data_IF_150507131515
#
_entry.id   IF_150507131515
#
_cell.length_a   1.000
_cell.length_b   1.000
_cell.length_c   1.000
_cell.angle_alpha   90.00
_cell.angle_beta   90.00
_cell.angle_gamma   90.00
#
_symmetry.space_group_name_H-M   'P 1'
#
loop_
_entity.id
_entity.type
_entity.pdbx_description
1 polymer ?
#
# COMPACT_ATOMS: atom_id res chain seq x y z
N UNK A 1 -14.82 -38.22 7.48
CA UNK A 1 -13.80 -37.70 6.48
C UNK A 1 -13.36 -36.54 7.59
N UNK A 2 -12.27 -36.70 7.21
CA UNK A 2 -11.64 -35.63 8.85
C UNK A 2 -11.42 -34.21 7.54
N UNK A 3 -11.21 -33.39 8.11
CA UNK A 3 -10.84 -32.41 7.85
C UNK A 3 -10.07 -30.97 8.62
N UNK A 4 -9.06 -30.23 8.01
CA UNK A 4 -8.35 -29.39 8.88
C UNK A 4 -8.20 -28.36 8.74
N UNK A 5 -8.83 -27.48 9.47
CA UNK A 5 -8.76 -25.93 9.43
C UNK A 5 -7.25 -25.62 9.73
N UNK A 6 -6.26 -25.06 9.16
CA UNK A 6 -5.24 -24.26 9.80
C UNK A 6 -5.27 -23.04 9.88
N UNK A 7 -4.52 -22.09 10.47
CA UNK A 7 -4.02 -21.15 10.34
C UNK A 7 -2.58 -20.42 10.70
N UNK A 8 -1.30 -19.94 10.32
CA UNK A 8 -0.52 -19.54 10.89
C UNK A 8 -0.39 -18.45 10.25
N UNK A 9 0.62 -17.40 10.75
CA UNK A 9 0.17 -15.80 9.90
C UNK A 9 1.43 -15.76 8.53
N UNK A 10 2.18 -16.93 8.36
CA UNK A 10 2.96 -17.01 7.31
C UNK A 10 1.69 -17.54 5.75
N UNK A 11 1.24 -18.46 6.43
CA UNK A 11 0.07 -19.00 5.33
C UNK A 11 -1.26 -19.02 4.62
N UNK A 12 -1.60 -17.96 6.20
CA UNK A 12 -3.19 -17.49 6.61
C UNK A 12 -3.92 -19.08 6.81
N UNK A 13 -5.27 -18.89 6.47
CA UNK A 13 -5.98 -19.68 6.96
C UNK A 13 -6.43 -20.52 5.72
N UNK A 14 -6.20 -21.44 5.88
CA UNK A 14 -6.25 -22.53 4.66
C UNK A 14 -7.47 -24.14 5.57
N UNK A 15 -8.01 -24.84 4.15
CA UNK A 15 -8.49 -26.07 4.74
C UNK A 15 -8.10 -27.42 4.04
N UNK A 16 -7.83 -27.97 4.42
CA UNK A 16 -7.18 -29.48 4.05
C UNK A 16 -8.21 -30.56 4.12
N UNK A 17 -8.20 -31.83 2.99
CA UNK A 17 -8.73 -32.68 3.48
C UNK A 17 -10.18 -32.73 2.45
N UNK A 18 -10.49 -31.35 1.92
CA UNK A 18 -11.63 -31.36 0.40
C UNK A 18 -11.08 -32.23 -0.34
N UNK A 19 -12.30 -32.54 -0.68
CA UNK A 19 -12.32 -33.19 -2.12
C UNK A 19 -13.38 -33.02 -3.41
N UNK A 20 -13.06 -32.82 -4.74
CA UNK A 20 -14.23 -32.70 -5.35
C UNK A 20 -15.53 -33.47 -5.01
N UNK A 21 -16.68 -32.95 -4.73
CA UNK A 21 -18.19 -33.83 -4.43
C UNK A 21 -18.58 -34.43 -3.42
N UNK A 22 -17.46 -33.70 -2.77
CA UNK A 22 -17.83 -33.62 -1.46
C UNK A 22 -18.61 -32.92 -0.84
N UNK A 23 -19.70 -32.68 -0.06
CA UNK A 23 -20.14 -31.38 0.34
C UNK A 23 -20.11 -30.16 1.21
N UNK A 24 -18.81 -30.31 1.08
CA UNK A 24 -18.09 -29.29 1.66
C UNK A 24 -18.03 -28.03 0.83
N UNK A 25 -17.90 -27.94 -0.74
CA UNK A 25 -17.59 -26.90 -1.31
C UNK A 25 -18.55 -25.81 -1.06
N UNK A 26 -20.55 -26.29 -0.82
CA UNK A 26 -20.94 -25.10 -1.01
C UNK A 26 -20.70 -24.53 0.84
N UNK A 27 -20.19 -25.53 1.63
CA UNK A 27 -20.13 -24.69 2.48
C UNK A 27 -19.40 -23.77 2.96
N UNK A 28 -17.94 -24.18 2.43
CA UNK A 28 -17.28 -23.12 2.41
C UNK A 28 -17.32 -21.63 1.44
N UNK A 29 -17.92 -21.58 0.16
CA UNK A 29 -18.38 -20.74 -0.55
C UNK A 29 -19.64 -19.83 0.80
N UNK A 30 -20.23 -20.33 1.34
CA UNK A 30 -21.10 -19.68 1.95
C UNK A 30 -20.19 -19.14 3.11
N UNK A 31 -19.37 -19.63 3.83
CA UNK A 31 -18.79 -19.07 4.77
C UNK A 31 -17.36 -18.23 4.47
N UNK A 32 -17.63 -17.68 2.40
CA UNK A 32 -16.24 -16.77 2.12
C UNK A 32 -15.14 -17.37 1.57
N UNK A 33 -14.85 -18.64 1.76
CA UNK A 33 -13.96 -19.49 1.20
C UNK A 33 -13.84 -19.17 0.16
N UNK A 34 -12.25 -19.28 -0.46
CA UNK A 34 -11.64 -19.39 -2.27
C UNK A 34 -10.80 -20.37 -2.34
N UNK A 35 -11.20 -20.60 -3.72
CA UNK A 35 -10.04 -21.97 -3.89
C UNK A 35 -9.11 -21.53 -4.77
N UNK A 36 -7.47 -21.38 -4.07
CA UNK A 36 -6.70 -20.62 -4.81
C UNK A 36 -6.07 -22.14 -5.78
N UNK A 37 -5.58 -21.85 -6.84
CA UNK A 37 -5.12 -22.82 -7.83
C UNK A 37 -3.42 -22.94 -7.68
N UNK A 38 -2.84 -21.71 -6.94
CA UNK A 38 -1.49 -21.72 -6.40
C UNK A 38 -0.74 -22.51 -5.11
N UNK A 39 -1.94 -22.56 -4.35
CA UNK A 39 -1.82 -23.30 -2.90
C UNK A 39 -2.89 -24.77 -3.06
N UNK A 40 -3.19 -24.72 -3.72
CA UNK A 40 -4.15 -26.15 -4.22
C UNK A 40 -5.10 -26.24 -2.97
N UNK A 41 -5.29 -25.49 -2.39
CA UNK A 41 -6.18 -24.99 -1.38
C UNK A 41 -7.15 -24.39 -1.06
N UNK A 42 -8.52 -24.88 -0.50
CA UNK A 42 -9.48 -23.67 -0.40
C UNK A 42 -8.57 -22.55 1.07
N UNK A 43 -9.02 -21.58 0.89
CA UNK A 43 -8.06 -20.03 1.52
C UNK A 43 -9.24 -19.30 1.99
N UNK A 44 -9.16 -18.45 3.54
CA UNK A 44 -9.73 -17.52 3.79
C UNK A 44 -9.09 -16.03 3.24
N UNK A 45 -9.75 -15.31 2.44
CA UNK A 45 -8.96 -14.00 1.64
C UNK A 45 -8.60 -13.14 2.96
N UNK A 46 -7.33 -12.36 2.84
CA UNK A 46 -6.71 -11.73 3.69
C UNK A 46 -6.75 -12.15 5.33
N UNK A 47 -6.14 -12.95 5.19
CA UNK A 47 -5.52 -14.10 6.33
C UNK A 47 -4.41 -13.75 6.75
N UNK A 48 -3.27 -14.02 5.76
CA UNK A 48 -2.30 -13.91 5.95
C UNK A 48 -1.58 -12.42 6.77
N UNK A 49 -0.59 -13.00 7.40
CA UNK A 49 0.09 -11.82 8.49
C UNK A 49 -1.21 -11.03 8.91
N UNK A 50 -2.40 -11.86 9.36
CA UNK A 50 -3.29 -10.86 10.21
C UNK A 50 -3.86 -11.55 11.51
N UNK A 51 -4.28 -11.46 12.26
CA UNK A 51 -5.14 -12.42 13.71
C UNK A 51 -5.98 -13.69 13.21
N UNK A 52 -6.37 -14.68 13.45
CA UNK A 52 -6.77 -16.01 13.06
C UNK A 52 -8.43 -15.21 12.97
N UNK A 53 -9.41 -15.32 11.64
CA UNK A 53 -10.78 -14.43 11.80
C UNK A 53 -11.93 -15.67 12.36
N UNK A 54 -11.34 -16.24 13.70
CA UNK A 54 -12.34 -16.67 14.65
C UNK A 54 -14.04 -16.94 14.19
N UNK A 55 -14.53 -15.81 14.02
CA UNK A 55 -15.53 -15.81 13.64
C UNK A 55 -16.10 -16.93 12.47
N UNK A 56 -15.40 -16.56 11.22
CA UNK A 56 -15.05 -17.42 9.93
C UNK A 56 -14.85 -18.87 10.26
N UNK A 57 -13.57 -18.76 10.84
CA UNK A 57 -13.20 -20.36 11.25
C UNK A 57 -14.09 -21.44 12.24
N UNK A 58 -14.54 -20.60 13.33
CA UNK A 58 -15.73 -21.46 14.10
C UNK A 58 -17.11 -21.60 13.28
N UNK A 59 -17.18 -20.52 12.51
CA UNK A 59 -18.65 -20.63 11.61
C UNK A 59 -18.86 -21.80 10.70
N UNK A 60 -17.67 -21.67 9.88
CA UNK A 60 -16.99 -22.90 8.85
C UNK A 60 -16.98 -24.13 9.84
N UNK A 61 -16.22 -23.97 10.60
CA UNK A 61 -16.19 -25.57 11.35
C UNK A 61 -17.28 -26.07 11.86
N UNK A 62 -18.40 -25.28 12.49
CA UNK A 62 -19.61 -25.84 13.29
C UNK A 62 -20.48 -25.74 11.92
N UNK A 63 -20.52 -25.60 11.00
CA UNK A 63 -21.61 -25.91 9.44
C UNK A 63 -20.54 -27.02 8.79
N UNK A 64 -19.63 -27.44 8.90
CA UNK A 64 -18.97 -28.68 8.59
C UNK A 64 -19.29 -29.53 9.24
N UNK A 65 -18.83 -29.47 10.72
CA UNK A 65 -19.36 -30.72 11.35
C UNK A 65 -20.67 -31.23 11.56
N UNK A 66 -21.71 -30.31 11.68
CA UNK A 66 -23.38 -30.57 11.50
C UNK A 66 -23.53 -31.16 9.66
N UNK A 67 -22.88 -31.01 8.99
CA UNK A 67 -23.16 -31.67 7.39
C UNK A 67 -22.42 -33.22 7.77
N UNK A 68 -21.80 -33.69 8.84
CA UNK A 68 -21.04 -34.64 9.25
C UNK A 68 -19.05 -35.16 8.93
N UNK A 69 -18.99 -33.94 8.70
CA UNK A 69 -17.66 -34.06 8.95
C UNK A 69 -16.95 -34.34 9.89
N UNK A 70 -15.38 -34.80 10.00
CA UNK A 70 -14.94 -34.54 11.53
C UNK A 70 -14.04 -33.29 11.11
N UNK A 71 -14.46 -31.91 12.12
CA UNK A 71 -13.04 -31.39 11.86
C UNK A 71 -12.30 -30.43 12.67
N UNK A 72 -11.10 -30.40 12.65
CA UNK A 72 -9.87 -29.93 13.48
C UNK A 72 -9.49 -28.86 13.02
N UNK A 73 -9.41 -28.20 14.20
CA UNK A 73 -8.52 -26.36 14.22
C UNK A 73 -7.43 -26.62 14.89
N UNK A 74 -6.72 -26.08 13.61
CA UNK A 74 -5.06 -25.78 14.47
C UNK A 74 -4.60 -24.74 13.97
N UNK A 75 -4.85 -23.39 15.04
CA UNK A 75 -4.73 -22.29 15.11
C UNK A 75 -3.17 -21.82 15.83
N UNK A 76 -2.07 -21.49 14.85
CA UNK A 76 -1.27 -20.83 15.38
C UNK A 76 -1.62 -19.14 15.54
N UNK A 77 -1.90 -18.75 16.17
CA UNK A 77 -2.30 -16.91 16.20
C UNK A 77 -1.08 -16.25 16.75
N UNK A 78 0.45 -16.49 16.40
CA UNK A 78 1.37 -15.83 17.13
C UNK A 78 1.80 -14.91 15.73
N UNK A 79 2.52 -13.61 15.88
CA UNK A 79 2.41 -12.79 14.80
C UNK A 79 3.94 -13.02 13.99
N UNK A 80 4.23 -12.64 13.11
CA UNK A 80 5.59 -12.96 12.97
C UNK A 80 5.92 -11.27 13.13
N UNK A 81 7.38 -10.98 13.41
CA UNK A 81 8.21 -9.79 13.14
C UNK A 81 7.65 -8.73 11.64
N UNK A 82 7.47 -7.84 12.36
CA UNK A 82 7.04 -6.99 11.05
C UNK A 82 8.40 -6.93 10.00
N UNK A 83 9.74 -6.96 10.88
CA UNK A 83 10.84 -6.78 9.82
C UNK A 83 10.60 -8.33 9.25
N UNK A 84 10.12 -9.43 9.32
CA UNK A 84 10.09 -10.77 8.75
C UNK A 84 8.79 -10.72 7.36
N UNK A 85 7.74 -9.80 7.63
CA UNK A 85 6.63 -9.48 6.97
C UNK A 85 6.86 -8.69 5.81
N UNK A 86 7.97 -7.75 6.16
CA UNK A 86 8.30 -6.13 5.00
C UNK A 86 9.16 -6.88 4.51
N UNK A 87 10.17 -7.87 5.11
CA UNK A 87 11.28 -8.88 3.77
C UNK A 87 10.70 -9.46 2.71
N UNK A 88 9.44 -10.01 3.46
CA UNK A 88 8.74 -11.13 2.42
C UNK A 88 7.71 -10.30 1.72
N UNK A 89 7.33 -9.09 1.73
CA UNK A 89 6.88 -8.06 0.93
C UNK A 89 7.76 -7.67 -0.20
N UNK A 90 9.03 -7.10 0.19
CA UNK A 90 9.61 -6.85 -0.79
C UNK A 90 9.74 -7.62 -1.35
N UNK A 91 10.06 -8.99 -1.55
CA UNK A 91 10.86 -10.27 -2.34
C UNK A 91 9.64 -10.73 -3.09
N UNK A 92 8.71 -10.91 -2.64
CA UNK A 92 7.06 -10.86 -3.64
C UNK A 92 6.94 -9.85 -4.44
N UNK A 93 7.36 -8.48 -4.27
CA UNK A 93 7.05 -7.25 -4.81
C UNK A 93 8.30 -7.13 -6.19
N UNK A 94 9.69 -8.05 -5.65
CA UNK A 94 10.30 -7.62 -6.60
C UNK A 94 10.30 -9.29 -7.93
N UNK A 95 10.07 -10.10 -7.11
CA UNK A 95 9.41 -11.20 -8.07
C UNK A 95 8.31 -10.71 -8.96
N UNK A 96 7.48 -10.20 -8.74
CA UNK A 96 6.63 -9.49 -9.40
C UNK A 96 6.71 -8.61 -10.41
N UNK A 97 7.75 -7.56 -10.12
CA UNK A 97 8.43 -6.69 -11.09
C UNK A 97 9.31 -7.04 -12.20
N UNK A 98 10.05 -8.51 -12.18
CA UNK A 98 10.87 -9.58 -12.86
C UNK A 98 9.83 -9.68 -13.76
N UNK A 99 8.70 -10.31 -13.13
CA UNK A 99 7.72 -11.36 -13.83
C UNK A 99 7.15 -10.44 -14.93
N UNK A 100 6.99 -9.42 -14.48
CA UNK A 100 6.34 -8.09 -15.42
C UNK A 100 7.53 -7.57 -16.63
N UNK A 101 8.47 -7.25 -16.31
CA UNK A 101 9.65 -6.64 -16.74
C UNK A 101 10.39 -7.64 -17.85
N UNK A 102 9.87 -9.32 -17.74
CA UNK A 102 10.46 -9.86 -18.87
C UNK A 102 8.83 -10.28 -19.73
N UNK A 103 7.85 -9.75 -19.06
CA UNK A 103 7.01 -10.11 -20.00
C UNK A 103 6.54 -8.70 -20.74
N UNK A 104 7.17 -7.81 -20.40
CA UNK A 104 7.19 -6.48 -21.36
C UNK A 104 8.37 -6.64 -22.36
N UNK A 105 9.61 -7.42 -21.97
CA UNK A 105 10.50 -7.50 -22.73
C UNK A 105 9.77 -9.02 -23.92
N UNK A 106 9.47 -9.54 -23.59
CA UNK A 106 8.88 -10.50 -24.57
C UNK A 106 8.08 -9.90 -25.68
N UNK A 107 6.78 -8.99 -24.90
CA UNK A 107 6.14 -8.20 -25.97
C UNK A 107 6.57 -6.92 -26.99
N UNK A 108 7.83 -6.36 -26.38
CA UNK A 108 8.33 -5.99 -27.29
C UNK A 108 9.32 -6.56 -28.31
N UNK A 109 9.59 -7.41 -28.27
CA UNK A 109 10.36 -8.65 -29.52
C UNK A 109 9.45 -9.14 -30.04
N UNK A 110 7.96 -9.03 -29.20
CA UNK A 110 6.66 -9.55 -30.42
C UNK A 110 6.40 -7.79 -31.26
N UNK A 111 6.87 -6.79 -30.56
CA UNK A 111 5.90 -5.86 -31.22
C UNK A 111 7.14 -5.09 -32.31
N UNK A 112 8.20 -5.88 -32.42
CA UNK A 112 9.35 -5.52 -32.92
C UNK A 112 9.23 -6.07 -34.80
N UNK A 113 8.68 -7.31 -34.68
CA UNK A 113 8.72 -8.85 -35.25
C UNK A 113 7.15 -8.42 -36.02
N UNK A 114 6.32 -8.01 -35.51
CA UNK A 114 5.12 -7.47 -36.04
C UNK A 114 4.81 -6.11 -37.15
N UNK A 115 5.70 -5.20 -36.46
CA UNK A 115 6.28 -3.49 -36.84
C UNK A 115 7.13 -3.99 -38.19
N UNK A 116 8.32 -4.83 -38.30
CA UNK A 116 8.90 -5.13 -39.09
C UNK A 116 8.11 -5.98 -40.56
N UNK A 117 7.48 -6.72 -40.06
CA UNK A 117 6.14 -7.50 -41.29
C UNK A 117 5.75 -6.27 -41.32
N UNK A 118 4.99 -5.52 -41.14
CA UNK A 118 3.83 -4.63 -41.74
C UNK A 118 5.21 -3.99 -42.42
N UNK A 119 5.87 -2.97 -41.90
CA UNK A 119 6.35 -2.37 -42.90
C UNK A 119 7.17 -3.26 -44.59
N UNK A 120 7.53 -4.60 -44.02
CA UNK A 120 8.08 -5.87 -45.45
C UNK A 120 6.95 -5.65 -46.05
N UNK A 121 5.61 -5.75 -45.59
CA UNK A 121 4.44 -5.66 -46.85
C UNK A 121 4.10 -4.32 -47.51
N UNK A 122 4.18 -3.34 -46.61
CA UNK A 122 3.94 -1.83 -46.95
C UNK A 122 4.92 -2.42 -48.01
N UNK A 123 6.36 -2.09 -48.04
CA UNK A 123 6.96 -2.02 -48.90
C UNK A 123 7.10 -2.61 -50.27
N UNK A 124 6.26 -3.35 -50.34
CA UNK A 124 6.27 -4.55 -51.44
C UNK A 124 5.66 -3.30 -52.23
N UNK A 125 4.52 -2.63 -52.09
CA UNK A 125 3.86 -1.74 -53.14
C UNK A 125 4.58 -0.15 -52.42
N UNK A 126 4.88 0.29 -54.47
CA UNK A 126 5.16 1.56 -54.45
C UNK A 126 3.81 2.83 -53.83
N UNK A 127 4.52 3.71 -52.86
CA UNK A 127 3.48 4.47 -52.02
C UNK A 127 2.76 5.28 -53.32
N UNK A 128 1.37 4.80 -53.25
CA UNK A 128 0.35 5.45 -53.68
C UNK A 128 0.10 5.14 -55.11
N UNK A 129 0.04 4.00 -55.02
CA UNK A 129 -0.16 3.60 -56.19
C UNK A 129 -1.32 2.86 -56.66
N UNK A 130 -2.59 3.41 -56.93
CA UNK A 130 -3.85 3.32 -57.03
C UNK A 130 -4.34 2.01 -57.68
N UNK A 131 -5.04 1.14 -56.94
CA UNK A 131 -6.10 -0.04 -57.74
C UNK A 131 -6.60 0.09 -58.46
N UNK A 132 -6.06 -0.39 -59.70
CA UNK A 132 -6.68 -0.71 -61.74
C UNK A 132 -7.50 -1.56 -60.97
N UNK A 133 -9.07 -1.00 -61.00
CA UNK A 133 -10.27 -1.76 -60.64
C UNK A 133 -10.24 -2.61 -61.59
N UNK A 134 -10.59 -2.30 -62.71
CA UNK A 134 -11.14 -3.51 -64.34
C UNK A 134 -9.60 -4.20 -64.98
N UNK A 135 -8.52 -4.11 -63.73
CA UNK A 135 -7.57 -4.48 -64.73
C UNK A 135 -7.45 -6.01 -63.99
N UNK A 136 -6.23 -7.30 -64.37
CA UNK A 136 -6.69 -8.29 -63.88
C UNK A 136 -5.66 -8.86 -62.78
N UNK A 137 -4.78 -7.61 -62.54
CA UNK A 137 -4.07 -7.50 -61.48
C UNK A 137 -4.62 -7.38 -60.03
N UNK A 138 -6.15 -6.89 -60.51
CA UNK A 138 -6.82 -5.71 -58.89
C UNK A 138 -7.07 -6.42 -57.74
N UNK A 139 -7.40 -7.97 -57.96
CA UNK A 139 -7.64 -8.97 -57.24
C UNK A 139 -6.61 -8.91 -55.96
N UNK A 140 -5.44 -9.34 -56.85
CA UNK A 140 -4.09 -9.87 -56.31
C UNK A 140 -3.46 -8.06 -55.56
N UNK A 141 -3.95 -6.96 -55.87
CA UNK A 141 -3.74 -5.74 -55.01
C UNK A 141 -4.54 -5.97 -53.77
N UNK A 142 -5.93 -5.68 -54.32
CA UNK A 142 -6.70 -5.74 -53.08
C UNK A 142 -6.44 -6.86 -51.87
N UNK A 143 -6.06 -8.28 -52.01
CA UNK A 143 -5.22 -9.34 -51.00
C UNK A 143 -4.49 -8.80 -50.77
N UNK A 144 -3.41 -8.34 -51.45
CA UNK A 144 -2.48 -7.38 -50.79
C UNK A 144 -2.61 -6.63 -50.25
N UNK A 145 -3.09 -5.53 -49.88
CA UNK A 145 -3.59 -4.45 -49.06
C UNK A 145 -4.43 -4.52 -47.77
N UNK A 146 -4.87 -5.75 -48.01
CA UNK A 146 -5.71 -6.55 -47.08
C UNK A 146 -4.62 -7.00 -45.71
N UNK A 147 -3.63 -7.36 -46.80
CA UNK A 147 -2.40 -8.04 -45.59
C UNK A 147 -1.19 -7.24 -45.01
N UNK A 148 -1.94 -6.27 -45.49
CA UNK A 148 -0.69 -5.46 -45.25
C UNK A 148 -1.38 -4.38 -44.08
N UNK A 149 -2.98 -4.00 -44.42
CA UNK A 149 -4.01 -3.61 -43.09
C UNK A 149 -4.42 -4.63 -42.12
N UNK A 150 -3.95 -6.06 -42.14
CA UNK A 150 -4.26 -7.06 -41.09
C UNK A 150 -2.29 -6.61 -40.40
N UNK A 151 -1.46 -6.79 -40.67
CA UNK A 151 -0.17 -6.94 -40.60
C UNK A 151 -0.05 -5.24 -39.48
N UNK A 152 -0.55 -4.15 -40.03
CA UNK A 152 -0.23 -2.86 -39.34
C UNK A 152 -1.69 -3.04 -38.25
N UNK A 153 -2.60 -3.74 -38.05
CA UNK A 153 -3.50 -3.56 -37.13
C UNK A 153 -2.44 -4.43 -36.14
N UNK A 154 -2.30 -5.90 -35.84
CA UNK A 154 -1.35 -6.86 -35.69
C UNK A 154 -0.14 -5.92 -34.70
N UNK A 155 0.60 -4.98 -35.59
CA UNK A 155 1.76 -4.14 -35.10
C UNK A 155 0.98 -2.97 -34.16
N UNK A 156 -0.16 -2.78 -34.46
CA UNK A 156 -0.95 -1.36 -33.45
C UNK A 156 -1.14 -2.03 -31.64
N UNK A 157 -1.89 -3.24 -32.16
CA UNK A 157 -2.27 -3.88 -31.37
C UNK A 157 -1.07 -4.87 -30.13
N UNK A 158 0.45 -5.23 -30.83
CA UNK A 158 1.24 -5.36 -30.34
C UNK A 158 1.89 -4.19 -29.65
N UNK A 159 2.22 -3.40 -29.95
CA UNK A 159 2.81 -1.91 -28.96
C UNK A 159 2.05 -1.42 -28.01
N UNK A 160 -0.02 -1.77 -28.30
CA UNK A 160 -0.56 -1.46 -27.65
C UNK A 160 -0.30 -2.21 -26.07
N UNK A 161 0.10 -3.56 -26.49
CA UNK A 161 0.25 -4.57 -25.32
C UNK A 161 1.64 -4.36 -24.99
N UNK A 162 2.58 -3.90 -25.59
CA UNK A 162 3.73 -3.62 -24.82
C UNK A 162 3.74 -2.28 -23.81
N UNK A 163 3.25 -1.76 -24.52
CA UNK A 163 2.61 -0.12 -23.60
C UNK A 163 2.13 -0.52 -21.97
N UNK A 164 0.77 -1.35 -21.91
CA UNK A 164 0.26 -1.82 -20.97
C UNK A 164 1.24 -2.45 -19.99
N UNK A 165 1.92 -3.66 -20.31
CA UNK A 165 3.14 -4.70 -19.97
C UNK A 165 4.12 -3.66 -19.02
N UNK A 166 4.43 -2.69 -19.88
CA UNK A 166 5.51 -1.84 -19.65
C UNK A 166 4.98 -1.02 -18.60
N UNK A 167 4.06 -0.33 -18.41
CA UNK A 167 3.28 0.80 -17.71
C UNK A 167 3.02 0.31 -16.37
N UNK A 168 2.50 -1.55 -16.72
CA UNK A 168 2.45 -2.26 -15.12
C UNK A 168 3.37 -2.42 -14.67
N UNK A 169 4.60 -2.62 -15.24
CA UNK A 169 6.03 -3.24 -14.66
C UNK A 169 6.40 -2.18 -13.57
N UNK A 170 6.35 -1.12 -14.81
CA UNK A 170 6.91 0.48 -13.91
C UNK A 170 5.84 1.04 -12.55
N UNK A 171 4.15 0.88 -12.79
CA UNK A 171 3.77 0.85 -11.76
C UNK A 171 4.38 -0.37 -10.31
N UNK A 172 4.63 -1.48 -10.96
CA UNK A 172 4.91 -2.41 -9.83
C UNK A 172 5.94 -2.13 -9.36
N UNK A 173 7.26 -1.30 -9.98
CA UNK A 173 8.26 -0.49 -9.43
C UNK A 173 8.20 0.12 -8.40
N UNK A 174 7.63 1.35 -8.57
CA UNK A 174 7.35 2.14 -7.64
C UNK A 174 6.50 1.84 -6.45
N UNK A 175 5.90 0.33 -6.31
CA UNK A 175 5.18 0.11 -4.94
C UNK A 175 5.84 0.48 -3.54
N UNK A 176 7.43 0.05 -3.64
CA UNK A 176 8.18 -0.34 -2.59
C UNK A 176 8.39 0.86 -2.42
N UNK A 177 8.95 1.54 -2.99
CA UNK A 177 9.10 3.43 -2.92
C UNK A 177 8.26 4.21 -2.43
N UNK A 178 6.91 3.92 -2.89
CA UNK A 178 5.77 5.03 -2.27
C UNK A 178 5.74 4.03 -0.29
N UNK A 179 5.60 2.77 -0.37
CA UNK A 179 5.21 2.14 1.08
C UNK A 179 6.65 3.18 1.74
N UNK A 180 8.24 2.83 1.63
CA UNK A 180 8.71 3.62 1.93
C UNK A 180 9.41 5.30 1.85
N UNK A 181 8.71 6.12 1.57
CA UNK A 181 8.09 7.28 1.39
C UNK A 181 7.98 7.75 2.54
N UNK A 182 9.12 9.09 2.96
CA UNK A 182 9.40 9.61 3.83
C UNK A 182 7.57 9.75 4.75
N UNK A 183 7.32 10.78 3.99
CA UNK A 183 6.01 11.22 4.48
C UNK A 183 4.53 10.08 4.71
N UNK A 184 5.15 8.66 3.76
CA UNK A 184 3.76 7.72 4.20
C UNK A 184 4.13 6.62 5.71
N UNK A 185 5.33 6.82 5.46
CA UNK A 185 5.62 6.09 6.85
C UNK A 185 5.57 6.76 8.20
N UNK A 186 5.99 8.30 8.16
CA UNK A 186 5.79 9.33 9.48
C UNK A 186 4.33 8.51 9.29
N UNK A 187 3.18 8.87 8.74
CA UNK A 187 1.89 8.80 8.85
C UNK A 187 1.51 7.61 9.49
N UNK A 188 1.60 6.58 8.88
CA UNK A 188 2.07 4.92 9.35
C UNK A 188 2.31 5.24 10.72
N UNK A 189 3.28 5.36 11.52
CA UNK A 189 3.56 5.83 12.52
C UNK A 189 2.88 6.39 13.48
N UNK A 190 2.38 8.10 13.44
CA UNK A 190 1.35 8.32 13.89
C UNK A 190 -0.09 7.69 13.80
N UNK A 191 -0.37 6.65 13.06
CA UNK A 191 -1.74 5.57 12.97
C UNK A 191 -1.38 4.62 13.67
N UNK A 192 0.21 3.82 13.68
CA UNK A 192 -0.08 2.68 14.73
C UNK A 192 -0.04 3.11 16.30
N UNK A 193 0.80 4.48 16.42
CA UNK A 193 0.37 4.66 17.79
C UNK A 193 -0.76 5.79 18.14
N UNK A 194 -1.79 6.04 17.33
CA UNK A 194 -2.76 6.26 17.85
C UNK A 194 -4.11 5.03 18.13
N UNK A 195 -3.76 3.51 16.95
CA UNK A 195 -3.98 2.41 17.29
C UNK A 195 -3.69 1.62 18.83
N UNK A 196 -2.44 1.55 18.88
CA UNK A 196 -1.75 1.28 19.84
C UNK A 196 -2.78 2.10 21.66
N UNK A 197 -2.67 3.52 21.37
CA UNK A 197 -3.51 3.59 22.56
C UNK A 197 -4.83 3.45 22.83
N UNK A 198 -5.39 3.15 21.44
CA UNK A 198 -6.66 2.70 21.84
C UNK A 198 -6.48 1.33 22.15
N UNK A 199 -6.24 0.66 21.62
CA UNK A 199 -5.77 -0.67 22.80
C UNK A 199 -5.22 -0.80 23.85
N UNK A 200 -4.34 0.07 23.91
CA UNK A 200 -4.49 0.07 25.73
C UNK A 200 -5.12 0.41 26.30
N UNK A 201 -6.10 1.40 26.09
CA UNK A 201 -7.61 2.25 26.88
C UNK A 201 -8.38 1.03 27.01
N UNK A 202 -8.25 0.12 26.02
CA UNK A 202 -8.86 -0.84 25.89
C UNK A 202 -8.56 -2.36 27.21
N UNK A 203 -7.52 -2.32 27.84
CA UNK A 203 -6.60 -2.88 28.60
C UNK A 203 -7.08 -2.51 29.50
N UNK A 204 -6.49 -1.48 29.63
CA UNK A 204 -6.75 -0.40 31.15
C UNK A 204 -8.06 -0.16 31.53
N UNK A 205 -8.96 0.42 30.79
CA UNK A 205 -10.54 1.13 31.03
C UNK A 205 -10.18 2.19 30.74
N UNK A 206 -11.59 2.79 30.86
CA UNK A 206 -11.44 4.13 30.49
C UNK A 206 -12.72 5.26 31.16
N UNK A 207 -12.67 6.25 31.12
CA UNK A 207 -13.88 7.00 31.62
C UNK A 207 -13.74 8.16 30.63
N UNK A 208 -14.95 7.82 30.06
CA UNK A 208 -15.47 9.26 29.15
C UNK A 208 -16.63 10.21 29.64
N UNK A 209 -15.69 11.53 29.05
CA UNK A 209 -17.04 12.85 29.95
C UNK A 209 -18.26 12.83 28.90
N UNK A 210 -18.86 12.64 28.71
CA UNK A 210 -20.45 12.78 27.68
C UNK A 210 -20.43 14.32 27.27
N UNK A 211 -20.91 14.65 28.43
CA UNK A 211 -21.69 16.53 28.74
C UNK A 211 -20.91 16.94 30.32
N UNK A 212 -21.34 18.26 30.59
CA UNK A 212 -21.48 18.56 31.52
C UNK A 212 -22.27 19.86 31.79
N UNK A 213 -23.18 19.37 32.78
CA UNK A 213 -24.26 19.73 33.48
C UNK A 213 -24.09 20.38 34.68
N UNK A 214 -24.40 21.95 34.72
CA UNK A 214 -24.32 22.60 36.34
C UNK A 214 -22.96 22.49 37.04
N UNK A 215 -22.10 22.10 36.63
CA UNK A 215 -20.64 21.81 37.06
C UNK A 215 -20.60 20.49 37.14
N UNK A 216 -21.46 19.66 37.01
CA UNK A 216 -21.84 17.98 36.95
C UNK A 216 -20.94 17.69 35.79
N UNK A 217 -19.93 16.56 35.66
CA UNK A 217 -19.47 15.98 34.56
C UNK A 217 -20.41 14.21 35.06
N UNK A 218 -21.13 14.46 33.93
CA UNK A 218 -21.53 12.89 33.10
C UNK A 218 -20.53 12.12 32.09
N UNK A 219 -20.49 11.34 33.07
CA UNK A 219 -19.55 10.13 32.46
C UNK A 219 -19.96 8.77 32.20
N UNK A 220 -19.17 8.20 31.26
CA UNK A 220 -19.21 6.75 31.05
C UNK A 220 -18.42 6.01 31.08
N UNK A 221 -18.12 5.25 32.13
CA UNK A 221 -17.35 4.09 32.17
C UNK A 221 -17.19 2.58 31.53
N UNK A 222 -15.75 2.54 31.05
CA UNK A 222 -15.90 1.06 30.32
C UNK A 222 -14.21 0.48 30.97
N UNK A 223 -15.13 -0.80 31.56
CA UNK A 223 -13.95 -1.32 32.54
C UNK A 223 -12.98 -2.05 31.84
N UNK A 224 -11.73 -2.63 32.41
CA UNK A 224 -10.68 -2.59 31.97
C UNK A 224 -10.89 -4.03 31.09
N UNK A 225 -10.40 -4.54 30.48
CA UNK A 225 -10.32 -5.64 29.64
C UNK A 225 -10.26 -6.87 30.31
N UNK A 226 -11.34 -8.14 30.53
CA UNK A 226 -10.95 -9.49 31.11
C UNK A 226 -10.54 -10.42 30.38
N UNK A 227 -10.16 -11.48 30.32
CA UNK A 227 -9.85 -13.17 30.00
C UNK A 227 -9.39 -13.08 28.84
N UNK A 228 -10.32 -13.84 27.99
CA UNK A 228 -9.22 -14.18 26.37
C UNK A 228 -9.94 -12.52 25.60
N UNK A 229 -10.97 -11.40 26.30
CA UNK A 229 -10.74 -10.53 25.23
C UNK A 229 -9.09 -9.85 25.69
N UNK A 230 -8.81 -9.54 27.21
CA UNK A 230 -7.89 -8.91 27.24
C UNK A 230 -6.74 -9.17 26.73
N UNK A 231 -6.54 -11.14 26.65
CA UNK A 231 -5.13 -11.21 26.21
C UNK A 231 -4.93 -11.57 24.56
N UNK A 232 -6.17 -11.25 23.92
CA UNK A 232 -6.15 -10.86 21.86
C UNK A 232 -6.09 -9.47 22.05
N UNK A 233 -6.16 -8.69 23.30
CA UNK A 233 -6.06 -6.75 22.94
C UNK A 233 -4.44 -6.39 23.21
N UNK A 234 -3.70 -7.98 24.56
CA UNK A 234 -2.32 -7.75 24.68
C UNK A 234 -1.21 -7.92 23.64
N UNK A 235 -1.65 -9.36 23.00
CA UNK A 235 -1.23 -9.64 21.16
C UNK A 235 -0.98 -8.75 20.69
N UNK A 236 -2.56 -8.33 20.33
CA UNK A 236 -2.42 -7.06 19.33
C UNK A 236 -1.34 -5.80 19.59
N UNK A 237 -1.44 -5.62 21.43
CA UNK A 237 -0.83 -4.20 21.86
C UNK A 237 0.49 -4.61 21.13
N UNK A 238 1.20 -5.73 21.66
CA UNK A 238 2.49 -6.34 21.20
C UNK A 238 2.80 -6.47 19.65
N UNK A 239 1.99 -6.65 18.83
CA UNK A 239 1.89 -6.43 17.17
C UNK A 239 2.11 -5.05 16.65
N UNK A 240 1.15 -3.93 17.32
CA UNK A 240 0.86 -2.84 17.11
C UNK A 240 2.90 -2.40 17.71
N UNK A 241 3.30 -2.31 19.15
CA UNK A 241 4.54 -1.84 19.43
C UNK A 241 5.70 -2.37 18.28
N UNK A 242 5.56 -3.69 18.31
CA UNK A 242 6.54 -4.00 16.94
C UNK A 242 6.70 -3.60 15.62
N UNK A 243 5.09 -3.42 15.19
CA UNK A 243 5.57 -2.31 13.72
C UNK A 243 5.25 -0.47 14.44
N UNK A 244 5.40 -0.25 15.61
CA UNK A 244 6.12 1.11 15.67
C UNK A 244 7.23 0.81 15.59
N UNK A 245 7.68 0.17 16.29
CA UNK A 245 9.85 -0.05 16.56
C UNK A 245 10.25 -0.34 14.59
N UNK A 246 9.95 -0.80 13.99
CA UNK A 246 10.63 -1.20 12.97
C UNK A 246 9.81 -0.28 12.04
N UNK A 247 8.74 0.52 12.12
CA UNK A 247 9.02 1.79 11.06
C UNK A 247 9.51 3.25 11.20
N UNK A 248 9.53 2.93 13.18
CA UNK A 248 10.50 4.09 13.41
C UNK A 248 12.01 4.28 13.13
N UNK A 249 12.61 2.83 13.53
CA UNK A 249 13.63 2.79 12.51
C UNK A 249 14.12 2.48 11.31
N UNK A 250 13.06 2.66 10.29
CA UNK A 250 13.23 2.95 8.93
C UNK A 250 12.87 4.69 8.83
N UNK A 251 11.94 4.77 9.85
CA UNK A 251 12.22 6.77 9.68
C UNK A 251 13.34 7.12 10.56
N UNK A 252 14.20 6.89 11.31
CA UNK A 252 15.39 7.22 11.63
C UNK A 252 16.38 6.93 10.81
N UNK A 253 16.61 5.74 10.22
CA UNK A 253 17.10 5.92 8.84
C UNK A 253 17.28 6.71 7.35
N UNK A 254 15.84 7.15 7.03
CA UNK A 254 15.53 7.84 5.95
C UNK A 254 15.92 9.59 7.33
N UNK A 255 16.13 9.50 8.02
CA UNK A 255 16.56 11.17 8.62
C UNK A 255 18.02 11.06 8.12
N UNK A 256 18.66 9.92 8.73
CA UNK A 256 19.67 9.55 8.59
C UNK A 256 20.91 10.09 6.73
N UNK A 257 20.17 9.01 6.60
CA UNK A 257 19.89 9.24 4.69
C UNK A 257 20.19 10.67 4.07
N UNK A 258 19.13 12.07 4.77
CA UNK A 258 19.37 13.06 4.68
C UNK A 258 17.62 13.15 4.02
N UNK A 259 16.98 11.85 3.58
CA UNK A 259 15.77 11.30 2.65
C UNK A 259 14.62 12.38 3.60
N UNK A 260 14.74 12.56 4.60
CA UNK A 260 13.45 13.12 5.36
C UNK A 260 14.60 14.13 6.45
N UNK A 261 13.60 14.82 6.79
CA UNK A 261 13.81 15.91 8.06
C UNK A 261 12.84 15.94 9.18
N UNK A 262 13.38 15.44 10.23
CA UNK A 262 12.51 15.41 11.31
C UNK A 262 12.15 16.86 12.20
N UNK A 263 11.52 17.55 11.69
CA UNK A 263 10.84 19.36 12.21
C UNK A 263 10.38 18.82 13.54
N UNK A 264 9.90 19.28 14.32
CA UNK A 264 9.74 19.13 15.67
C UNK A 264 9.59 20.68 16.35
N UNK A 265 8.61 21.33 17.49
CA UNK A 265 8.74 22.14 17.97
C UNK A 265 9.92 22.81 18.87
N UNK A 266 10.59 21.72 18.82
CA UNK A 266 12.26 22.22 19.86
C UNK A 266 13.25 22.70 18.62
N UNK A 267 13.14 22.64 17.36
CA UNK A 267 13.20 23.19 15.79
C UNK A 267 13.20 24.67 15.41
N UNK A 268 11.71 24.65 15.04
CA UNK A 268 10.59 25.47 14.65
C UNK A 268 10.33 26.37 15.52
N UNK A 269 10.34 27.86 15.60
CA UNK A 269 10.26 29.07 16.23
C UNK A 269 9.10 29.95 15.86
N UNK A 270 8.20 30.54 16.34
CA UNK A 270 7.37 31.81 16.02
C UNK A 270 8.27 32.71 14.62
N UNK A 271 7.66 33.26 13.52
CA UNK A 271 8.31 33.89 12.41
C UNK A 271 9.15 33.75 12.02
N UNK A 272 9.38 31.97 11.59
CA UNK A 272 10.04 31.49 10.66
C UNK A 272 8.98 31.23 9.70
N UNK A 273 9.93 30.93 8.55
CA UNK A 273 8.64 30.48 7.18
C UNK A 273 9.03 29.10 6.84
N UNK A 274 7.91 28.54 6.95
CA UNK A 274 7.95 26.66 5.95
C UNK A 274 7.01 26.89 4.80
N UNK A 275 7.41 25.85 4.33
CA UNK A 275 6.94 25.16 2.75
C UNK A 275 6.63 23.91 3.03
N UNK A 276 5.04 23.59 2.73
CA UNK A 276 4.40 22.05 2.71
C UNK A 276 3.96 21.59 1.15
N UNK A 277 4.02 22.55 0.74
CA UNK A 277 3.39 22.48 -1.01
C UNK A 277 4.98 22.58 -1.36
N UNK A 278 5.80 23.59 -1.36
CA UNK A 278 7.64 23.62 -2.22
C UNK A 278 7.26 24.56 -2.91
N UNK A 279 6.37 25.18 -3.00
CA UNK A 279 6.08 26.40 -4.04
C UNK A 279 5.60 28.09 -3.26
N UNK A 280 5.14 27.54 -1.57
CA UNK A 280 5.01 29.03 -0.90
C UNK A 280 5.70 28.82 0.15
N UNK A 281 5.89 30.27 0.41
CA UNK A 281 6.71 30.39 1.69
C UNK A 281 5.27 30.82 3.05
N UNK A 282 5.74 30.28 4.11
CA UNK A 282 4.48 30.95 5.26
C UNK A 282 4.85 30.84 6.43
N UNK A 283 4.79 32.09 6.72
CA UNK A 283 5.03 32.44 8.28
C UNK A 283 4.59 31.57 9.14
N UNK A 284 5.35 31.25 10.24
CA UNK A 284 4.94 30.52 11.63
C UNK A 284 4.45 31.47 12.80
N UNK A 285 3.09 31.74 12.56
CA UNK A 285 2.41 32.21 13.83
C UNK A 285 2.51 31.92 15.34
N UNK A 286 2.50 30.21 15.31
CA UNK A 286 1.97 29.55 16.73
C UNK A 286 2.76 28.39 16.45
N UNK A 287 3.61 27.39 17.12
CA UNK A 287 4.44 26.54 17.44
C UNK A 287 3.20 25.70 18.30
N UNK A 288 3.19 24.26 18.04
CA UNK A 288 1.85 23.27 18.66
C UNK A 288 3.11 22.11 18.81
N UNK A 289 2.51 21.31 19.60
CA UNK A 289 2.90 20.03 20.04
C UNK A 289 3.33 18.95 18.56
N UNK A 290 2.32 18.98 17.57
CA UNK A 290 2.37 18.19 16.43
C UNK A 290 1.88 19.19 15.17
N UNK A 291 2.47 20.29 15.16
CA UNK A 291 2.02 20.89 14.12
C UNK A 291 2.52 22.12 14.27
N UNK A 292 2.81 23.43 12.92
CA UNK A 292 2.94 24.76 12.97
C UNK A 292 1.27 25.82 12.78
N UNK A 293 1.03 27.02 13.18
CA UNK A 293 -0.35 27.45 12.58
C UNK A 293 0.30 28.59 11.62
N UNK A 294 0.11 28.42 10.41
CA UNK A 294 0.34 29.93 9.51
C UNK A 294 -0.62 30.39 9.11
N UNK A 295 -0.89 31.27 8.37
CA UNK A 295 -2.37 32.42 7.69
C UNK A 295 -2.89 31.40 6.72
N UNK A 296 -4.10 32.05 7.26
CA UNK A 296 -4.80 31.34 6.22
C UNK A 296 -4.27 31.44 4.64
N UNK A 297 -4.28 30.17 3.74
CA UNK A 297 -3.67 29.71 2.64
C UNK A 297 -4.44 30.51 1.61
N UNK A 298 -6.04 30.43 1.96
CA UNK A 298 -6.86 30.91 1.28
C UNK A 298 -7.41 32.23 1.49
N UNK A 299 -6.70 33.22 2.83
CA UNK A 299 -6.95 34.86 3.14
C UNK A 299 -7.85 34.50 4.19
N UNK A 300 -7.89 35.67 4.54
CA UNK A 300 -8.92 35.78 5.90
C UNK A 300 -8.12 35.71 7.03
N UNK A 301 -8.72 36.15 8.73
CA UNK A 301 -8.18 36.36 10.09
C UNK A 301 -7.92 35.21 10.56
N UNK A 302 -8.44 33.95 10.11
CA UNK A 302 -8.33 32.51 10.66
C UNK A 302 -6.67 32.05 10.60
N UNK A 303 -5.94 30.75 11.29
CA UNK A 303 -5.07 30.28 10.79
C UNK A 303 -5.54 28.78 10.26
N UNK A 304 -4.25 28.33 9.46
CA UNK A 304 -4.40 26.97 8.86
C UNK A 304 -3.39 26.04 10.11
N UNK A 305 -3.32 25.01 10.11
CA UNK A 305 -2.00 24.13 10.40
C UNK A 305 -1.48 23.01 9.57
N UNK A 306 -0.41 23.25 9.96
CA UNK A 306 0.24 22.25 8.86
C UNK A 306 1.29 21.36 10.03
N UNK A 307 1.02 20.01 9.44
CA UNK A 307 1.89 19.18 10.59
C UNK A 307 3.11 18.84 10.20
N UNK A 308 4.07 18.67 11.42
CA UNK A 308 5.18 18.63 11.21
C UNK A 308 5.97 17.42 10.11
N UNK A 309 5.48 16.57 10.22
CA UNK A 309 5.91 15.60 8.72
C UNK A 309 5.61 15.65 7.43
N UNK A 310 4.49 17.21 7.74
CA UNK A 310 4.45 17.67 5.94
C UNK A 310 5.52 18.93 5.20
N UNK A 311 6.31 19.07 6.57
CA UNK A 311 6.96 20.19 5.81
C UNK A 311 8.41 19.84 5.34
N UNK A 312 8.72 20.81 4.18
CA UNK A 312 9.12 20.46 3.20
C UNK A 312 10.61 20.81 3.38
N UNK A 313 10.61 22.47 4.16
CA UNK A 313 11.51 22.97 4.01
C UNK A 313 11.25 24.28 5.34
N UNK A 314 12.18 24.73 5.82
CA UNK A 314 12.08 25.95 6.42
C UNK A 314 13.14 26.44 6.62
N UNK A 315 12.99 28.41 6.89
CA UNK A 315 13.95 29.04 6.35
C UNK A 315 13.71 29.81 7.81
N UNK A 316 14.50 30.82 8.59
CA UNK A 316 14.52 31.67 9.32
C UNK A 316 13.71 32.82 9.20
N UNK A 317 13.02 33.91 10.01
CA UNK A 317 12.66 34.88 10.07
C UNK A 317 13.00 36.03 8.86
N UNK A 318 14.83 35.58 8.78
CA UNK A 318 15.74 36.81 8.08
C UNK A 318 15.86 35.65 6.50
N UNK A 319 14.55 34.88 6.69
CA UNK A 319 14.42 34.10 4.88
C UNK A 319 15.71 33.24 4.64
N UNK A 320 16.82 33.16 5.56
CA UNK A 320 17.87 31.82 5.57
C UNK A 320 17.57 31.05 5.82
N UNK A 321 18.41 29.74 5.19
CA UNK A 321 17.76 28.39 5.18
C UNK A 321 18.30 27.94 6.87
N UNK A 322 17.67 26.78 7.06
CA UNK A 322 17.82 26.70 8.54
C UNK A 322 17.41 24.77 8.17
N UNK A 323 18.99 24.40 8.45
CA UNK A 323 19.29 23.19 8.39
C UNK A 323 18.75 22.34 9.58
N UNK A 324 18.66 20.98 10.32
CA UNK A 324 18.89 20.17 11.27
C UNK A 324 19.91 19.24 11.65
N UNK A 325 20.71 19.63 12.42
CA UNK A 325 22.21 19.17 12.04
C UNK A 325 22.29 18.19 13.67
N UNK A 326 21.97 16.83 14.15
CA UNK A 326 21.95 15.93 15.18
C UNK A 326 21.25 16.86 16.33
N UNK A 327 19.74 16.74 15.52
CA UNK A 327 18.55 17.85 16.22
C UNK A 327 18.68 18.68 16.96
N UNK A 328 19.68 19.56 16.36
CA UNK A 328 20.13 21.06 16.84
C UNK A 328 19.67 22.12 15.49
N UNK A 329 18.65 22.81 15.69
CA UNK A 329 18.86 24.03 14.72
C UNK A 329 19.85 24.86 13.99
N UNK A 330 20.31 24.36 12.95
CA UNK A 330 21.66 25.71 12.61
C UNK A 330 21.38 26.12 11.34
N UNK A 331 21.08 27.55 11.50
CA UNK A 331 21.08 28.48 10.66
C UNK A 331 21.97 28.83 9.58
N UNK A 332 21.91 28.70 8.29
CA UNK A 332 23.42 28.98 7.79
C UNK A 332 23.64 30.19 7.85
N UNK A 333 24.87 30.54 7.97
CA UNK A 333 25.65 32.04 8.31
C UNK A 333 26.32 32.52 6.89
N UNK A 334 25.52 33.42 6.59
CA UNK A 334 25.66 33.81 4.89
C UNK A 334 27.25 34.12 5.30
N UNK A 335 28.23 33.15 4.26
CA UNK A 335 29.62 33.46 3.67
C UNK A 335 29.80 34.72 3.58
N UNK A 336 30.41 36.04 4.30
CA UNK A 336 30.65 37.48 3.46
C UNK A 336 29.38 38.46 3.14
N UNK A 337 29.06 39.44 4.15
CA UNK A 337 28.99 40.70 3.16
C UNK A 337 29.82 41.18 3.22
#
# INVERSE_FOLDING_TARGET
MALVISHAAAEGTLIEGTSKGDNSIPILKLNGWRWSRNLGSWYIQRSRDTAPKWHIINSTAEALRAAGFTVDVDVDDTYRTTAEVEADKIARQEDRVGALTDKAHTLAVREDAADQRAHELADRVPFGQPILVDHYSAPAMRKHYEKVHMASRDAIDAYRATQRAAGRADAAAKTTEYRYNPNVVARRIEKLKADQRRTQRSIDGHTRTLFVHDGVKHVEAHDAATGTYRENLERESGHLLDQIEFWSGVYDQLVDDGAAVAYSREVITKGDHITYDGRSWHQVVRVNTKSVSIPSIVGGSWTDKVLYINIRALRDDKAQPVAIVDGARQVAVPENA
#
